data_IF_968306394632
#
_entry.id   IF_968306394632
#
_cell.length_a   1.000
_cell.length_b   1.000
_cell.length_c   1.000
_cell.angle_alpha   90.00
_cell.angle_beta   90.00
_cell.angle_gamma   90.00
#
_symmetry.space_group_name_H-M   'P 1'
#
loop_
_entity.id
_entity.type
_entity.pdbx_description
1 polymer ?
#
# COMPACT_ATOMS: atom_id res chain seq x y z
N UNK A 1 26.60 -7.94 -7.83
CA UNK A 1 25.64 -7.16 -8.59
C UNK A 1 24.72 -6.17 -7.96
N UNK A 2 25.08 -4.77 -8.18
CA UNK A 2 24.46 -3.79 -7.40
C UNK A 2 23.57 -3.88 -8.49
N UNK A 3 21.93 -3.61 -7.70
CA UNK A 3 20.26 -3.82 -8.30
C UNK A 3 20.34 -2.02 -8.34
N UNK A 4 20.25 -1.67 -9.46
CA UNK A 4 19.41 -0.27 -9.46
C UNK A 4 17.57 -0.42 -9.57
N UNK A 5 16.76 -0.03 -8.94
CA UNK A 5 15.28 0.13 -9.04
C UNK A 5 14.51 1.01 -9.61
N UNK A 6 14.02 1.02 -10.73
CA UNK A 6 13.54 2.59 -11.22
C UNK A 6 12.01 2.04 -11.51
N UNK A 7 11.04 3.21 -11.62
CA UNK A 7 10.13 2.88 -12.19
C UNK A 7 9.46 1.94 -12.84
N UNK A 8 9.92 1.59 -14.58
CA UNK A 8 9.95 0.72 -15.04
C UNK A 8 9.76 -1.10 -14.28
N UNK A 9 10.61 -0.75 -12.83
CA UNK A 9 10.30 -2.40 -12.14
C UNK A 9 9.50 -2.30 -11.12
N UNK A 10 8.42 -1.29 -11.05
CA UNK A 10 7.30 -1.31 -10.43
C UNK A 10 6.11 -2.10 -11.31
N UNK A 11 6.08 -2.10 -13.07
CA UNK A 11 5.69 -2.63 -13.80
C UNK A 11 5.74 -3.62 -13.98
N UNK A 12 6.63 -5.03 -13.28
CA UNK A 12 7.06 -6.30 -12.99
C UNK A 12 6.22 -6.68 -11.19
N UNK A 13 5.65 -5.88 -10.94
CA UNK A 13 4.77 -5.60 -9.82
C UNK A 13 3.40 -6.68 -10.01
N UNK A 14 2.99 -7.32 -9.16
CA UNK A 14 1.55 -8.52 -9.08
C UNK A 14 0.46 -7.60 -9.41
N UNK A 15 0.43 -6.41 -8.55
CA UNK A 15 -0.71 -6.05 -8.94
C UNK A 15 -0.79 -5.53 -10.53
N UNK A 16 0.52 -4.63 -10.65
CA UNK A 16 -0.12 -3.92 -11.89
C UNK A 16 -0.08 -5.16 -12.86
N UNK A 17 0.55 -5.93 -13.06
CA UNK A 17 0.49 -6.79 -13.92
C UNK A 17 -0.92 -7.05 -14.05
N UNK A 18 -1.52 -7.61 -13.05
CA UNK A 18 -3.19 -7.95 -12.79
C UNK A 18 -4.13 -6.98 -13.48
N UNK A 19 -3.59 -5.97 -12.90
CA UNK A 19 -4.51 -4.53 -13.46
C UNK A 19 -4.27 -4.27 -15.18
N UNK A 20 -3.26 -4.44 -15.54
CA UNK A 20 -3.08 -4.91 -17.11
C UNK A 20 -4.13 -5.01 -18.05
N UNK A 21 -4.64 -6.62 -17.90
CA UNK A 21 -5.71 -6.97 -18.04
C UNK A 21 -7.06 -6.31 -18.74
N UNK A 22 -7.35 -5.63 -16.94
CA UNK A 22 -8.42 -4.75 -17.31
C UNK A 22 -8.16 -3.39 -17.87
N UNK A 23 -7.26 -3.00 -17.67
CA UNK A 23 -6.87 -1.81 -19.17
C UNK A 23 -6.84 -2.29 -20.32
N UNK A 24 -6.53 -3.23 -20.61
CA UNK A 24 -6.07 -3.73 -22.03
C UNK A 24 -7.71 -4.10 -22.58
N UNK A 25 -8.57 -4.66 -21.53
CA UNK A 25 -9.77 -4.78 -21.96
C UNK A 25 -10.13 -5.91 -22.74
N UNK A 26 -11.26 -6.81 -23.14
CA UNK A 26 -11.63 -7.42 -23.99
C UNK A 26 -12.23 -7.33 -24.86
N UNK A 27 -12.82 -8.41 -26.26
CA UNK A 27 -13.70 -7.86 -27.19
C UNK A 27 -14.11 -9.38 -27.31
N UNK A 28 -15.44 -9.52 -27.70
CA UNK A 28 -16.20 -11.28 -28.26
C UNK A 28 -17.15 -11.09 -27.14
N UNK A 29 -18.02 -10.11 -26.20
CA UNK A 29 -18.74 -10.64 -24.96
C UNK A 29 -19.89 -9.47 -25.07
N UNK A 30 -20.00 -8.78 -26.59
CA UNK A 30 -21.17 -7.94 -26.88
C UNK A 30 -22.21 -8.77 -27.15
N UNK A 31 -22.55 -10.18 -26.64
CA UNK A 31 -23.86 -11.32 -26.48
C UNK A 31 -24.36 -11.35 -25.06
N UNK A 32 -23.23 -11.07 -24.47
CA UNK A 32 -23.45 -10.83 -22.86
C UNK A 32 -24.20 -9.96 -22.58
N UNK A 33 -25.04 -10.45 -21.60
CA UNK A 33 -26.25 -9.53 -21.26
C UNK A 33 -25.88 -7.95 -20.53
N UNK A 34 -24.88 -8.20 -19.53
CA UNK A 34 -24.41 -6.63 -18.96
C UNK A 34 -23.49 -6.28 -20.38
N UNK A 35 -23.27 -6.50 -21.47
CA UNK A 35 -22.63 -5.59 -22.96
C UNK A 35 -23.84 -4.42 -22.96
N UNK A 36 -25.10 -4.45 -23.08
CA UNK A 36 -25.73 -3.67 -23.34
C UNK A 36 -26.61 -2.80 -21.84
N UNK A 37 -27.00 -3.81 -20.56
CA UNK A 37 -27.46 -2.68 -19.50
C UNK A 37 -26.60 -1.85 -18.97
N UNK A 38 -25.40 -2.13 -18.93
CA UNK A 38 -24.34 -1.39 -18.42
C UNK A 38 -24.03 -0.34 -19.47
N UNK A 39 -24.10 -0.46 -20.54
CA UNK A 39 -24.14 0.90 -21.63
C UNK A 39 -25.40 1.59 -21.25
N UNK A 40 -26.39 1.02 -21.23
CA UNK A 40 -27.54 1.88 -21.20
C UNK A 40 -27.84 2.41 -20.03
N UNK A 41 -27.96 1.53 -18.61
CA UNK A 41 -27.92 2.42 -17.35
C UNK A 41 -26.72 3.50 -17.12
N UNK A 42 -25.33 3.49 -17.37
CA UNK A 42 -24.53 4.72 -17.94
C UNK A 42 -24.81 5.66 -18.93
N UNK A 43 -25.51 5.06 -20.15
CA UNK A 43 -25.89 6.50 -20.79
C UNK A 43 -26.97 7.14 -20.02
N UNK A 44 -27.84 6.64 -19.54
CA UNK A 44 -29.37 7.46 -19.19
C UNK A 44 -29.20 7.81 -17.54
N UNK A 45 -28.42 6.94 -16.61
CA UNK A 45 -28.44 7.22 -15.45
C UNK A 45 -26.67 7.93 -14.75
N UNK A 46 -25.50 8.18 -15.61
CA UNK A 46 -24.64 8.20 -15.05
C UNK A 46 -24.13 8.62 -16.38
N UNK A 47 -24.81 10.12 -16.43
CA UNK A 47 -23.56 11.17 -17.56
C UNK A 47 -21.74 11.17 -17.39
N UNK A 48 -21.81 11.26 -15.97
CA UNK A 48 -19.98 11.71 -16.19
C UNK A 48 -19.24 10.53 -16.38
N UNK A 49 -19.94 8.98 -16.84
CA UNK A 49 -19.00 7.56 -17.02
C UNK A 49 -19.12 7.80 -18.28
N UNK A 50 -19.84 8.81 -19.01
CA UNK A 50 -20.47 7.66 -20.79
C UNK A 50 -18.74 7.92 -21.43
N UNK A 51 -18.09 8.78 -21.20
CA UNK A 51 -16.46 9.07 -21.70
C UNK A 51 -15.60 7.51 -21.51
N UNK A 52 -16.11 7.11 -20.00
CA UNK A 52 -15.47 5.90 -19.94
C UNK A 52 -16.31 4.78 -19.95
N UNK A 53 -17.27 4.80 -20.33
CA UNK A 53 -17.89 3.25 -20.78
C UNK A 53 -17.46 2.27 -21.08
N UNK A 54 -16.91 2.46 -22.66
CA UNK A 54 -16.14 1.49 -23.42
C UNK A 54 -15.53 0.97 -22.99
N UNK A 55 -14.67 1.99 -22.02
CA UNK A 55 -13.46 1.27 -20.89
C UNK A 55 -14.01 0.31 -19.90
N UNK A 56 -14.80 0.55 -18.92
CA UNK A 56 -15.17 -0.04 -18.06
C UNK A 56 -15.48 -1.57 -18.75
N UNK A 57 -16.73 -1.29 -19.54
CA UNK A 57 -17.13 -2.71 -20.55
C UNK A 57 -15.98 -3.41 -20.93
N UNK A 58 -15.26 -3.30 -21.44
CA UNK A 58 -14.21 -3.80 -22.36
C UNK A 58 -13.07 -4.58 -21.45
N UNK A 59 -13.31 -3.86 -20.05
CA UNK A 59 -12.70 -4.27 -18.68
C UNK A 59 -13.05 -5.52 -17.91
N UNK A 60 -14.85 -5.45 -17.89
CA UNK A 60 -15.56 -6.12 -17.42
C UNK A 60 -15.88 -7.27 -18.96
N UNK A 61 -15.49 -7.31 -19.72
CA UNK A 61 -15.24 -8.48 -21.22
C UNK A 61 -14.50 -9.68 -20.38
N UNK A 62 -13.51 -8.47 -20.13
CA UNK A 62 -11.80 -9.69 -19.68
C UNK A 62 -12.34 -10.51 -18.82
N UNK A 63 -13.30 -10.02 -17.89
CA UNK A 63 -13.53 -11.06 -16.49
C UNK A 63 -14.53 -12.25 -17.20
N UNK A 64 -15.39 -11.68 -17.83
CA UNK A 64 -16.89 -12.70 -17.97
C UNK A 64 -15.95 -13.58 -19.31
N UNK A 65 -15.28 -13.29 -20.53
CA UNK A 65 -14.25 -14.06 -20.63
C UNK A 65 -13.51 -15.05 -20.35
N UNK A 66 -13.26 -14.95 -19.31
CA UNK A 66 -12.21 -15.72 -18.40
C UNK A 66 -13.13 -16.51 -17.33
N UNK A 67 -14.21 -16.50 -17.05
CA UNK A 67 -15.35 -17.26 -16.74
C UNK A 67 -15.90 -18.13 -17.55
N UNK A 68 -16.22 -17.87 -18.28
CA UNK A 68 -17.41 -18.22 -19.56
C UNK A 68 -16.22 -19.64 -20.36
N UNK A 69 -14.70 -19.26 -20.78
CA UNK A 69 -13.69 -20.01 -21.42
C UNK A 69 -13.36 -20.87 -20.39
N UNK A 70 -13.33 -20.64 -18.82
CA UNK A 70 -12.80 -21.51 -17.41
C UNK A 70 -13.75 -21.78 -16.69
N UNK A 71 -15.07 -22.29 -16.71
CA UNK A 71 -15.88 -22.25 -15.51
C UNK A 71 -15.75 -22.72 -14.58
N UNK A 72 -14.95 -24.17 -14.24
CA UNK A 72 -14.41 -24.82 -13.43
C UNK A 72 -13.09 -24.58 -12.96
N UNK A 73 -12.33 -23.19 -12.95
CA UNK A 73 -10.93 -23.42 -13.17
C UNK A 73 -10.95 -21.58 -12.84
N UNK A 74 -11.76 -20.83 -12.65
CA UNK A 74 -11.98 -19.26 -12.95
C UNK A 74 -11.27 -19.16 -11.17
N UNK A 75 -10.61 -18.16 -11.83
CA UNK A 75 -9.37 -17.84 -10.69
C UNK A 75 -10.10 -16.48 -9.98
N UNK A 76 -10.75 -16.99 -8.45
CA UNK A 76 -11.16 -15.70 -7.68
C UNK A 76 -10.05 -14.39 -7.18
N UNK A 77 -9.03 -14.56 -7.28
CA UNK A 77 -8.23 -13.43 -7.23
C UNK A 77 -8.34 -12.29 -7.69
N UNK A 78 -8.95 -12.34 -9.33
CA UNK A 78 -9.13 -11.22 -10.14
C UNK A 78 -10.60 -10.42 -9.79
N UNK A 79 -11.36 -10.87 -8.80
CA UNK A 79 -12.26 -10.34 -8.30
C UNK A 79 -12.29 -9.32 -7.36
N UNK A 80 -10.85 -9.21 -6.70
CA UNK A 80 -10.08 -7.76 -5.83
C UNK A 80 -9.71 -6.65 -6.74
N UNK A 81 -9.01 -7.44 -7.79
CA UNK A 81 -8.48 -6.29 -8.58
C UNK A 81 -9.63 -5.35 -9.51
N UNK A 82 -11.06 -6.62 -9.62
CA UNK A 82 -11.48 -5.94 -10.68
C UNK A 82 -11.91 -4.99 -9.32
N UNK A 83 -13.04 -4.89 -8.59
CA UNK A 83 -13.18 -3.89 -7.70
C UNK A 83 -12.43 -3.04 -7.54
N UNK A 84 -11.50 -2.90 -7.58
CA UNK A 84 -10.23 -1.56 -7.24
C UNK A 84 -9.83 -1.09 -8.58
N UNK A 85 -10.52 -1.79 -9.87
CA UNK A 85 -9.90 -1.07 -11.13
C UNK A 85 -11.01 -0.56 -11.30
N UNK A 86 -12.24 -0.65 -11.19
CA UNK A 86 -13.46 -0.21 -11.06
C UNK A 86 -13.51 1.29 -10.25
N UNK A 87 -13.39 1.26 -8.67
CA UNK A 87 -13.16 2.27 -8.33
C UNK A 87 -12.21 3.52 -9.06
N UNK A 88 -11.28 2.74 -9.11
CA UNK A 88 -9.54 3.52 -9.66
C UNK A 88 -10.43 4.11 -11.06
N UNK A 89 -11.38 3.95 -12.04
CA UNK A 89 -11.88 4.51 -12.97
C UNK A 89 -13.02 5.23 -12.82
N UNK A 90 -13.55 5.06 -11.56
CA UNK A 90 -15.24 5.70 -12.03
C UNK A 90 -14.81 6.62 -10.69
N UNK A 91 -14.12 6.38 -9.82
CA UNK A 91 -14.26 7.89 -8.91
C UNK A 91 -13.63 9.60 -9.65
N UNK A 92 -12.29 9.24 -9.99
CA UNK A 92 -12.57 10.50 -11.09
C UNK A 92 -13.17 11.37 -11.57
N UNK A 93 -13.84 10.08 -12.14
CA UNK A 93 -14.88 10.74 -13.16
C UNK A 93 -16.17 11.46 -12.45
N UNK A 94 -16.47 10.75 -11.20
CA UNK A 94 -17.61 11.07 -10.45
C UNK A 94 -17.83 13.05 -10.30
N UNK A 95 -18.99 13.62 -10.70
CA UNK A 95 -19.15 14.73 -9.68
C UNK A 95 -19.47 14.96 -8.43
N UNK A 96 -20.15 14.14 -8.48
CA UNK A 96 -20.98 13.15 -7.09
C UNK A 96 -20.28 11.70 -6.36
N UNK A 97 -19.73 11.89 -5.84
CA UNK A 97 -18.58 10.81 -5.52
C UNK A 97 -19.92 9.72 -4.44
N UNK A 98 -21.17 10.15 -3.90
CA UNK A 98 -22.26 9.36 -3.40
C UNK A 98 -22.61 8.06 -4.31
N UNK A 99 -22.97 8.80 -5.45
CA UNK A 99 -23.06 8.26 -6.80
C UNK A 99 -22.20 6.62 -7.02
N UNK A 100 -20.72 6.51 -6.20
CA UNK A 100 -19.95 5.19 -6.18
C UNK A 100 -21.02 4.04 -5.87
N UNK A 101 -21.32 4.51 -4.71
CA UNK A 101 -22.36 2.76 -4.19
C UNK A 101 -23.31 2.31 -4.97
N UNK A 102 -23.95 3.48 -5.47
CA UNK A 102 -25.51 2.73 -6.51
C UNK A 102 -24.70 2.14 -8.05
N UNK A 103 -23.50 2.70 -8.67
CA UNK A 103 -22.58 2.08 -10.18
C UNK A 103 -21.96 1.15 -9.61
N UNK A 104 -21.82 1.25 -8.48
CA UNK A 104 -20.68 -0.85 -8.16
C UNK A 104 -21.98 -1.54 -8.00
N UNK A 105 -23.10 -1.17 -6.96
CA UNK A 105 -23.76 -2.12 -7.05
C UNK A 105 -24.61 -2.70 -8.29
N UNK A 106 -25.33 -1.63 -9.05
CA UNK A 106 -25.74 -1.90 -10.47
C UNK A 106 -24.69 -2.72 -11.25
N UNK A 107 -23.50 -2.15 -11.09
CA UNK A 107 -22.18 -3.23 -12.10
C UNK A 107 -22.56 -5.01 -11.76
N UNK A 108 -22.37 -5.01 -10.52
CA UNK A 108 -21.77 -6.62 -9.82
C UNK A 108 -23.54 -7.12 -9.79
N UNK A 109 -24.56 -6.17 -10.03
CA UNK A 109 -25.80 -7.25 -10.55
C UNK A 109 -25.92 -7.56 -11.49
N UNK A 110 -26.01 -6.46 -12.33
CA UNK A 110 -25.80 -6.63 -14.09
C UNK A 110 -25.16 -7.85 -14.10
N UNK A 111 -23.58 -8.34 -13.70
CA UNK A 111 -22.58 -8.58 -13.96
C UNK A 111 -23.44 -10.41 -14.00
N UNK A 112 -24.17 -10.37 -12.29
CA UNK A 112 -24.28 -11.61 -11.66
C UNK A 112 -25.25 -12.33 -12.71
N UNK A 113 -26.45 -11.60 -12.97
CA UNK A 113 -27.57 -11.40 -14.06
C UNK A 113 -27.33 -12.12 -15.45
N UNK A 114 -25.84 -12.26 -15.42
CA UNK A 114 -24.94 -12.41 -17.33
C UNK A 114 -24.50 -13.88 -17.04
N UNK A 115 -24.55 -14.64 -15.73
CA UNK A 115 -24.24 -15.68 -15.67
C UNK A 115 -22.73 -15.39 -15.29
N UNK A 116 -22.34 -14.39 -14.20
CA UNK A 116 -21.35 -13.99 -13.31
C UNK A 116 -21.47 -14.27 -11.87
N UNK A 117 -22.69 -14.90 -11.53
CA UNK A 117 -23.19 -14.89 -10.32
C UNK A 117 -22.62 -15.96 -9.43
N UNK A 118 -21.98 -15.36 -8.23
CA UNK A 118 -21.24 -16.51 -6.99
C UNK A 118 -19.59 -15.92 -7.56
N UNK A 119 -19.51 -15.61 -8.75
CA UNK A 119 -18.17 -15.40 -8.95
C UNK A 119 -17.01 -14.39 -8.13
N UNK A 120 -17.76 -12.96 -8.40
CA UNK A 120 -17.32 -12.02 -7.59
C UNK A 120 -18.75 -11.08 -7.14
N UNK A 121 -18.09 -10.55 -5.96
CA UNK A 121 -18.59 -9.67 -5.06
C UNK A 121 -17.94 -8.67 -4.65
N UNK A 122 -18.58 -7.28 -4.71
CA UNK A 122 -18.17 -5.64 -4.20
C UNK A 122 -17.41 -6.19 -2.66
N UNK A 123 -16.16 -5.59 -2.85
CA UNK A 123 -15.34 -5.54 -0.86
C UNK A 123 -16.41 -4.86 -0.33
N UNK A 124 -16.22 -3.58 -0.86
CA UNK A 124 -17.41 -2.49 -0.53
C UNK A 124 -18.43 -2.32 -1.05
N UNK A 125 -19.91 -2.42 -1.03
CA UNK A 125 -21.03 -1.61 -1.62
C UNK A 125 -20.52 -0.07 -1.45
N UNK A 126 -20.42 0.23 0.15
CA UNK A 126 -20.70 2.31 0.31
C UNK A 126 -19.21 2.27 0.79
N UNK A 127 -18.42 3.15 0.18
CA UNK A 127 -17.29 3.79 0.80
C UNK A 127 -17.12 5.12 0.06
N UNK A 128 -16.33 6.15 0.99
CA UNK A 128 -15.25 7.21 0.30
C UNK A 128 -14.20 6.59 -0.45
N UNK A 129 -14.16 7.97 -0.87
CA UNK A 129 -12.63 7.40 -2.18
C UNK A 129 -11.88 7.66 -1.16
N UNK A 130 -11.30 8.85 -0.35
CA UNK A 130 -9.99 8.60 0.34
C UNK A 130 -9.86 7.15 1.29
N UNK A 131 -10.82 6.13 1.57
CA UNK A 131 -11.35 5.60 2.38
C UNK A 131 -10.71 3.93 1.42
N UNK A 132 -11.11 4.25 0.04
CA UNK A 132 -11.22 3.51 -0.95
C UNK A 132 -9.60 3.28 -1.49
N UNK A 133 -8.75 4.47 -1.82
CA UNK A 133 -7.67 4.50 -2.09
C UNK A 133 -7.07 4.03 -1.17
N UNK A 134 -6.64 4.40 0.29
CA UNK A 134 -6.13 3.53 1.42
C UNK A 134 -6.20 2.34 0.93
N UNK A 135 -7.57 1.50 1.01
CA UNK A 135 -7.78 0.17 0.80
C UNK A 135 -6.77 -0.24 -0.23
N UNK A 136 -7.10 0.37 -1.71
CA UNK A 136 -6.56 0.07 -2.37
C UNK A 136 -4.96 -0.26 -2.79
N UNK A 137 -4.76 0.63 -1.74
CA UNK A 137 -2.52 0.81 -1.79
C UNK A 137 -2.51 -0.38 -0.65
N UNK A 138 -3.46 -0.98 0.66
CA UNK A 138 -3.48 -1.84 1.32
C UNK A 138 -2.99 -3.06 0.90
N UNK A 139 -4.44 -3.30 -0.43
CA UNK A 139 -4.59 -4.71 -1.10
C UNK A 139 -3.48 -4.68 -2.00
N UNK A 140 -2.77 -3.71 -2.73
CA UNK A 140 -2.31 -3.75 -4.03
C UNK A 140 -0.51 -3.75 -3.19
N UNK A 141 -0.21 -3.49 -1.54
CA UNK A 141 1.14 -3.80 -1.48
C UNK A 141 0.81 -5.25 -0.61
N UNK A 142 -0.28 -5.97 -0.08
CA UNK A 142 -0.27 -7.44 0.22
C UNK A 142 -0.09 -8.22 -1.31
N UNK A 143 -0.25 -7.66 -2.30
CA UNK A 143 -0.61 -8.42 -3.38
C UNK A 143 1.26 -8.48 -3.78
N UNK A 144 2.19 -7.34 -3.39
CA UNK A 144 3.30 -7.04 -3.83
C UNK A 144 4.59 -7.48 -3.16
N UNK A 145 4.43 -7.45 -1.86
CA UNK A 145 5.08 -7.05 -0.83
C UNK A 145 6.31 -8.18 -0.65
N UNK A 146 5.88 -9.52 -1.46
CA UNK A 146 6.96 -10.71 -1.18
C UNK A 146 8.11 -10.11 -2.27
N UNK A 147 7.87 -9.78 -3.73
CA UNK A 147 8.51 -9.70 -4.73
C UNK A 147 9.01 -8.04 -4.03
N UNK A 148 8.16 -7.09 -3.58
CA UNK A 148 9.34 -5.76 -3.30
C UNK A 148 10.17 -6.35 -1.94
N UNK A 149 9.97 -7.35 -1.20
CA UNK A 149 11.05 -7.94 -0.15
C UNK A 149 12.01 -8.30 -1.15
N UNK A 150 12.39 -9.08 -1.90
CA UNK A 150 13.04 -9.94 -2.03
C UNK A 150 13.85 -9.09 -3.06
N UNK A 151 13.30 -8.11 -4.28
CA UNK A 151 14.02 -6.95 -5.14
C UNK A 151 14.56 -5.95 -3.97
N UNK A 152 14.06 -5.69 -2.66
CA UNK A 152 15.35 -5.03 -1.59
C UNK A 152 16.07 -5.17 -0.38
N UNK A 153 16.03 -6.87 -0.67
CA UNK A 153 16.58 -7.45 0.25
C UNK A 153 18.30 -7.10 0.52
N UNK A 154 18.97 -6.48 -0.50
CA UNK A 154 20.43 -6.67 -0.71
C UNK A 154 20.49 -5.15 0.01
N UNK A 155 21.66 -4.99 0.86
CA UNK A 155 22.04 -3.65 1.08
C UNK A 155 22.63 -2.49 0.53
N UNK A 156 22.86 -3.24 -0.52
CA UNK A 156 23.13 -2.19 -1.83
C UNK A 156 22.37 -2.33 -2.98
N UNK A 157 21.36 -2.41 -2.83
CA UNK A 157 19.99 -2.12 -3.74
C UNK A 157 19.94 -0.96 -3.59
N UNK A 158 20.18 0.29 -4.80
CA UNK A 158 19.84 1.62 -5.30
C UNK A 158 18.78 1.44 -5.90
N UNK A 159 17.79 2.60 -5.56
CA UNK A 159 16.57 3.04 -6.25
C UNK A 159 15.75 4.50 -6.63
N UNK A 160 15.55 4.64 -7.83
CA UNK A 160 15.54 6.36 -7.98
C UNK A 160 14.34 7.10 -7.12
N UNK A 161 14.12 7.99 -7.00
CA UNK A 161 12.98 8.34 -6.23
C UNK A 161 11.76 8.14 -6.22
N UNK A 162 11.10 7.56 -7.64
CA UNK A 162 10.13 7.58 -7.98
C UNK A 162 9.66 6.28 -7.31
N UNK A 163 10.59 5.19 -7.45
CA UNK A 163 10.67 3.77 -6.59
C UNK A 163 10.18 4.15 -4.96
N UNK A 164 11.31 4.98 -4.69
CA UNK A 164 11.45 4.80 -3.49
C UNK A 164 10.00 5.62 -2.63
N UNK A 165 9.33 6.79 -3.11
CA UNK A 165 8.19 7.37 -3.03
C UNK A 165 6.98 6.45 -3.09
N UNK A 166 6.68 5.63 -4.04
CA UNK A 166 6.17 4.24 -4.25
C UNK A 166 6.00 3.41 -2.74
N UNK A 167 7.35 3.20 -2.78
CA UNK A 167 7.69 1.71 -1.63
C UNK A 167 6.68 2.78 -0.23
N UNK A 168 7.46 3.43 0.08
CA UNK A 168 7.56 4.36 1.20
C UNK A 168 6.19 4.67 1.38
N UNK A 169 5.23 4.96 0.45
CA UNK A 169 3.47 5.47 0.40
C UNK A 169 2.92 3.89 0.82
N UNK A 170 3.11 2.68 0.23
CA UNK A 170 3.08 1.17 0.92
C UNK A 170 3.56 1.30 2.29
N UNK A 171 4.33 1.08 2.65
CA UNK A 171 5.05 1.06 4.10
C UNK A 171 4.41 1.80 4.94
N UNK A 172 4.20 3.34 4.93
CA UNK A 172 3.62 3.96 5.71
C UNK A 172 1.92 3.69 5.79
N UNK A 173 1.46 3.66 5.00
CA UNK A 173 -0.26 3.32 4.65
C UNK A 173 -0.34 1.97 5.31
N UNK A 174 0.89 0.81 5.40
CA UNK A 174 0.42 -0.37 6.14
C UNK A 174 0.77 0.03 7.40
N UNK A 175 1.71 0.60 8.23
CA UNK A 175 2.16 0.88 9.41
C UNK A 175 1.00 2.02 9.80
N UNK A 176 0.46 3.06 9.55
CA UNK A 176 -0.94 3.40 10.22
C UNK A 176 -1.95 2.56 10.28
N UNK A 177 -2.28 1.99 8.97
CA UNK A 177 -3.34 0.52 9.77
C UNK A 177 -3.12 -0.42 10.60
N UNK A 178 -1.77 -1.10 10.81
CA UNK A 178 -1.47 -2.27 11.53
C UNK A 178 -1.28 -1.09 13.22
N UNK A 179 -1.06 0.20 13.28
CA UNK A 179 -0.87 0.73 14.65
C UNK A 179 -2.66 0.84 15.17
N UNK A 180 -2.82 1.09 14.06
CA UNK A 180 -4.59 1.55 14.29
C UNK A 180 -5.17 -0.02 14.78
N UNK A 181 -4.89 -0.61 14.09
CA UNK A 181 -5.86 -2.25 14.26
C UNK A 181 -5.19 -3.00 15.85
N UNK A 182 -3.90 -3.18 15.73
CA UNK A 182 -3.58 -3.94 16.62
C UNK A 182 -2.77 -3.40 17.53
N UNK A 183 -2.25 -1.88 17.72
CA UNK A 183 -1.80 -1.57 19.16
C UNK A 183 -2.72 -0.59 19.57
N UNK A 184 -3.50 0.25 19.07
CA UNK A 184 -4.17 1.54 19.98
C UNK A 184 -5.60 1.26 19.40
N UNK A 185 -5.85 0.13 18.75
CA UNK A 185 -7.02 -0.77 18.50
C UNK A 185 -8.38 0.03 18.26
N UNK A 186 -8.13 1.38 17.17
CA UNK A 186 -9.11 2.23 17.08
C UNK A 186 -10.24 1.53 15.97
N UNK A 187 -11.31 2.27 15.15
CA UNK A 187 -12.36 1.74 14.42
C UNK A 187 -12.18 2.24 13.26
N UNK A 188 -10.86 3.25 13.04
CA UNK A 188 -10.37 4.03 11.61
C UNK A 188 -10.53 3.18 10.54
N UNK A 189 -10.10 2.11 10.94
CA UNK A 189 -9.92 1.05 9.34
C UNK A 189 -10.70 -0.34 10.36
N UNK A 190 -11.19 -1.03 9.11
CA UNK A 190 -11.94 -2.55 9.03
C UNK A 190 -10.53 -3.58 9.24
N UNK A 191 -10.59 -3.44 10.28
CA UNK A 191 -9.33 -4.47 10.94
C UNK A 191 -9.46 -5.69 10.33
N UNK A 192 -10.56 -6.15 10.40
CA UNK A 192 -10.68 -7.84 9.35
C UNK A 192 -10.00 -7.79 8.47
N UNK A 193 -10.99 -6.92 7.50
CA UNK A 193 -10.23 -6.79 6.22
C UNK A 193 -8.65 -6.70 5.84
N UNK A 194 -8.21 -5.82 6.48
CA UNK A 194 -6.82 -5.39 6.74
C UNK A 194 -5.75 -6.84 7.25
N UNK A 195 -6.78 -7.63 8.54
CA UNK A 195 -5.94 -8.57 9.02
C UNK A 195 -6.25 -9.97 7.81
N UNK A 196 -7.64 -10.14 6.96
CA UNK A 196 -7.53 -10.75 6.07
C UNK A 196 -5.98 -10.55 4.68
N UNK A 197 -6.21 -9.17 4.50
CA UNK A 197 -5.14 -8.77 4.01
C UNK A 197 -3.42 -9.57 4.19
N UNK A 198 -3.43 -9.70 5.03
CA UNK A 198 -1.83 -9.24 6.11
C UNK A 198 -1.84 -10.94 6.62
N UNK A 199 -2.73 -11.77 6.96
CA UNK A 199 -2.72 -13.15 7.06
C UNK A 199 -1.50 -13.95 7.56
N UNK A 200 -0.83 -13.67 6.00
CA UNK A 200 0.51 -14.30 5.86
C UNK A 200 1.57 -13.89 5.95
N UNK A 201 1.82 -12.49 6.41
CA UNK A 201 2.98 -11.73 6.70
C UNK A 201 3.52 -11.71 8.24
N UNK A 202 4.52 -11.43 8.36
CA UNK A 202 4.86 -11.23 9.78
C UNK A 202 5.55 -10.29 9.97
N UNK A 203 4.72 -8.88 10.42
CA UNK A 203 5.10 -7.53 11.16
C UNK A 203 6.41 -7.47 10.99
N UNK A 204 6.92 -8.30 11.69
CA UNK A 204 9.03 -8.30 11.25
C UNK A 204 9.52 -7.91 10.01
N UNK A 205 9.01 -8.63 9.10
CA UNK A 205 9.25 -8.46 7.80
C UNK A 205 9.34 -7.06 6.97
N UNK A 206 8.60 -5.90 7.40
CA UNK A 206 8.61 -5.11 6.71
C UNK A 206 9.20 -3.73 6.63
N UNK A 207 10.38 -4.26 7.36
CA UNK A 207 11.54 -3.67 7.97
C UNK A 207 12.49 -3.46 7.62
N UNK A 208 12.91 -4.30 6.86
CA UNK A 208 13.81 -4.83 5.83
C UNK A 208 13.76 -4.54 4.37
N UNK A 209 13.70 -3.25 4.25
CA UNK A 209 13.47 -2.70 2.92
C UNK A 209 15.11 -1.51 2.53
N UNK A 210 15.51 -2.50 1.76
CA UNK A 210 17.05 -1.61 1.39
C UNK A 210 16.90 -0.88 0.03
N UNK A 211 16.67 0.43 0.01
CA UNK A 211 16.96 1.79 -0.87
C UNK A 211 17.62 2.57 -0.68
N UNK A 212 19.40 2.09 -0.83
CA UNK A 212 20.52 3.65 -0.90
C UNK A 212 20.03 4.73 -1.60
N UNK A 213 20.15 5.70 -1.56
CA UNK A 213 20.28 6.76 -2.81
C UNK A 213 21.68 6.69 -2.93
N UNK A 214 21.28 6.97 -4.90
CA UNK A 214 22.21 6.72 -5.56
C UNK A 214 23.27 7.90 -5.93
N UNK A 215 24.14 8.30 -5.06
CA UNK A 215 24.70 9.59 -5.18
C UNK A 215 25.27 9.69 -6.57
N UNK A 216 24.50 10.33 -7.83
CA UNK A 216 25.62 10.50 -9.24
C UNK A 216 26.46 11.01 -8.89
N UNK A 217 27.71 10.69 -8.24
CA UNK A 217 28.88 11.66 -8.46
C UNK A 217 28.73 12.40 -9.85
N UNK A 218 28.64 12.99 -10.34
CA UNK A 218 28.93 13.91 -11.56
C UNK A 218 30.36 14.37 -11.30
N UNK A 219 31.54 13.40 -11.42
CA UNK A 219 32.70 13.92 -11.74
C UNK A 219 32.64 15.36 -12.74
N UNK A 220 32.97 16.38 -12.21
CA UNK A 220 33.08 17.25 -13.40
C UNK A 220 34.50 16.63 -14.05
N UNK A 221 34.52 16.81 -15.77
CA UNK A 221 35.40 16.25 -15.79
C UNK A 221 36.62 17.47 -15.63
N UNK A 222 37.89 16.87 -15.06
CA UNK A 222 38.95 17.65 -15.24
C UNK A 222 38.99 18.59 -15.93
N UNK A 223 39.19 20.20 -15.49
CA UNK A 223 39.81 20.55 -16.86
C UNK A 223 41.31 20.25 -16.74
N UNK A 224 42.37 19.46 -17.94
CA UNK A 224 43.34 19.61 -18.00
C UNK A 224 44.10 20.69 -17.95
N UNK A 225 44.33 22.04 -17.12
CA UNK A 225 45.34 22.91 -17.53
C UNK A 225 46.90 22.75 -17.44
N UNK A 226 47.47 22.71 -18.47
CA UNK A 226 48.30 22.56 -18.88
C UNK A 226 49.91 23.54 -18.59
N UNK A 227 50.80 22.71 -17.19
CA UNK A 227 51.55 23.97 -16.21
C UNK A 227 52.72 24.28 -17.89
N UNK A 228 52.52 25.55 -17.74
CA UNK A 228 53.75 26.00 -17.97
C UNK A 228 54.78 27.12 -17.14
N UNK A 229 55.85 27.39 -17.26
CA UNK A 229 56.57 28.12 -15.51
C UNK A 229 56.88 29.32 -15.84
N UNK A 230 57.09 30.28 -14.74
CA UNK A 230 58.19 31.15 -14.39
C UNK A 230 57.88 32.48 -14.59
N UNK A 231 57.60 33.41 -13.18
CA UNK A 231 58.66 34.45 -13.11
C UNK A 231 58.52 34.49 -11.66
N UNK A 232 59.13 34.75 -11.16
CA UNK A 232 59.35 35.62 -9.45
C UNK A 232 58.94 37.42 -9.22
N UNK A 233 58.60 37.73 -8.94
CA UNK A 233 58.57 39.00 -8.30
C UNK A 233 58.47 39.34 -6.63
N UNK A 234 58.91 39.72 -5.93
CA UNK A 234 58.76 39.83 -4.17
C UNK A 234 57.25 40.96 -3.86
N UNK A 235 56.85 41.31 -2.78
CA UNK A 235 56.91 42.48 -1.71
C UNK A 235 55.95 43.13 -1.76
N UNK A 236 54.87 42.81 -0.74
CA UNK A 236 54.32 43.77 0.10
C UNK A 236 53.59 44.83 0.23
N UNK A 237 52.83 45.43 1.06
CA UNK A 237 50.96 46.04 1.05
C UNK A 237 51.00 47.22 1.31
N UNK A 238 50.51 48.29 0.45
CA UNK A 238 49.94 49.48 1.55
C UNK A 238 48.68 49.64 1.35
N UNK A 239 47.85 50.48 2.60
CA UNK A 239 46.76 50.51 2.86
C UNK A 239 46.16 52.09 2.86
N UNK A 240 45.18 52.60 2.17
CA UNK A 240 44.26 54.00 2.54
C UNK A 240 43.70 54.38 1.43
N UNK A 241 41.71 53.80 1.80
CA UNK A 241 41.14 55.16 2.73
C UNK A 241 40.47 56.20 1.64
N UNK A 242 39.78 55.90 0.78
CA UNK A 242 38.56 57.37 0.78
C UNK A 242 37.12 57.04 0.52
N UNK A 243 36.56 57.94 1.61
CA UNK A 243 34.93 57.55 1.00
C UNK A 243 35.00 59.15 1.46
N UNK A 244 34.01 59.77 1.14
CA UNK A 244 32.52 59.40 1.31
C UNK A 244 31.92 60.29 0.07
N UNK A 245 30.33 59.81 0.19
CA UNK A 245 28.87 60.65 0.31
C UNK A 245 28.24 60.17 -0.29
N UNK A 246 27.39 60.57 0.88
CA UNK A 246 25.98 59.73 1.36
C UNK A 246 24.69 60.50 0.30
N UNK A 247 23.18 59.08 0.07
CA UNK A 247 22.26 59.71 -0.05
C UNK A 247 21.26 58.53 0.51
N UNK A 248 20.15 58.96 1.45
CA UNK A 248 19.77 58.37 2.64
C UNK A 248 17.82 57.89 2.23
N UNK A 249 17.64 56.81 2.57
CA UNK A 249 16.64 56.12 3.16
C UNK A 249 15.21 56.00 2.50
N UNK A 250 14.48 55.24 2.21
CA UNK A 250 13.27 55.38 3.33
C UNK A 250 12.98 53.74 3.32
N UNK A 251 12.36 53.31 4.57
CA UNK A 251 11.81 52.08 4.89
C UNK A 251 10.87 52.05 5.97
N UNK A 252 9.62 51.92 5.53
CA UNK A 252 8.55 51.79 6.89
C UNK A 252 8.54 50.71 7.30
N UNK A 253 8.65 50.92 9.21
CA UNK A 253 7.79 49.82 10.11
C UNK A 253 6.43 50.28 10.08
N UNK A 254 5.65 49.58 10.50
CA UNK A 254 5.57 48.62 11.45
C UNK A 254 4.33 48.42 12.24
N UNK A 255 3.82 47.57 12.70
CA UNK A 255 3.07 47.11 14.45
C UNK A 255 2.60 46.00 14.19
N UNK A 256 3.05 44.72 15.13
CA UNK A 256 2.92 44.53 17.15
C UNK A 256 1.27 44.47 16.81
N UNK A 257 0.93 43.02 17.57
CA UNK A 257 2.14 42.73 18.47
C UNK A 257 0.58 41.50 19.28
N UNK A 258 0.34 40.73 20.46
CA UNK A 258 1.02 40.06 21.08
C UNK A 258 1.04 38.59 21.66
N UNK A 259 2.00 38.02 22.67
CA UNK A 259 1.53 37.04 23.05
C UNK A 259 1.22 36.81 23.79
N UNK A 260 0.69 35.65 25.09
CA UNK A 260 0.62 35.68 26.27
C UNK A 260 0.76 34.39 26.86
N UNK A 261 1.77 33.96 27.18
CA UNK A 261 2.06 32.68 28.37
C UNK A 261 1.67 32.99 29.81
N UNK A 262 1.32 32.77 30.34
CA UNK A 262 0.99 32.58 31.55
C UNK A 262 0.84 30.82 32.32
N UNK A 263 2.18 30.80 33.06
CA UNK A 263 2.35 29.45 34.05
C UNK A 263 1.34 29.62 35.53
N UNK A 264 1.30 27.99 36.03
CA UNK A 264 0.97 27.38 36.86
C UNK A 264 0.45 28.26 38.16
N UNK A 265 -0.78 27.59 38.80
CA UNK A 265 -0.22 27.39 40.14
C UNK A 265 -0.59 25.92 40.84
N UNK A 266 -0.04 25.38 41.36
CA UNK A 266 -0.39 24.29 42.11
C UNK A 266 -0.90 24.54 43.79
N UNK A 267 -2.06 23.87 44.59
CA UNK A 267 -1.93 24.33 45.84
C UNK A 267 -2.58 23.07 46.54
N UNK A 268 -2.52 22.46 47.42
CA UNK A 268 -3.06 21.20 47.92
C UNK A 268 -4.64 21.84 48.88
N UNK A 269 -5.47 20.47 49.06
CA UNK A 269 -5.83 20.26 50.75
C UNK A 269 -7.21 20.21 50.87
N UNK A 270 -7.99 18.86 50.82
CA UNK A 270 -8.59 18.93 52.34
C UNK A 270 -9.97 19.10 52.62
N UNK A 271 -11.31 18.67 52.49
CA UNK A 271 -12.38 18.11 53.45
C UNK A 271 -13.60 18.50 52.99
N UNK A 272 -14.22 17.30 54.02
CA UNK A 272 -16.00 17.19 53.59
C UNK A 272 -16.98 16.78 53.40
N UNK A 273 -16.76 15.19 53.52
CA UNK A 273 -18.52 14.72 53.93
C UNK A 273 -19.71 15.19 53.67
N UNK A 274 -20.47 14.35 53.16
CA UNK A 274 -21.13 12.79 53.80
C UNK A 274 -22.12 12.55 52.82
N UNK A 275 -22.41 11.30 53.12
CA UNK A 275 -24.23 10.42 53.06
C UNK A 275 -24.13 9.70 52.06
N UNK A 276 -24.57 8.48 51.57
CA UNK A 276 -25.09 7.38 52.86
C UNK A 276 -25.88 6.37 51.43
N UNK A 277 -25.74 5.25 51.97
CA UNK A 277 -26.61 4.31 51.11
C UNK A 277 -26.06 2.75 50.40
N UNK A 278 -24.83 1.99 51.20
CA UNK A 278 -25.59 0.69 51.79
C UNK A 278 -25.93 -0.43 50.38
N UNK A 279 -25.52 -1.37 50.70
CA UNK A 279 -25.50 -2.80 50.86
C UNK A 279 -24.23 -3.69 50.55
N UNK A 280 -23.79 -4.38 51.47
CA UNK A 280 -22.98 -5.49 51.10
C UNK A 280 -23.48 -6.44 51.88
N UNK A 281 -23.39 -7.92 51.42
CA UNK A 281 -21.98 -8.52 51.92
C UNK A 281 -21.47 -9.54 50.68
N UNK A 282 -19.87 -9.28 50.76
CA UNK A 282 -18.72 -9.96 51.41
C UNK A 282 -18.95 -11.31 50.82
N UNK A 283 -17.55 -11.95 51.21
CA UNK A 283 -16.74 -13.48 50.02
C UNK A 283 -17.33 -14.80 51.15
N UNK A 284 -16.70 -15.32 50.71
CA UNK A 284 -15.63 -17.05 50.73
C UNK A 284 -14.51 -17.75 50.17
N UNK A 285 -14.15 -18.48 50.78
CA UNK A 285 -12.76 -18.91 50.36
C UNK A 285 -12.43 -20.14 50.03
N UNK A 286 -11.52 -20.65 49.48
CA UNK A 286 -10.43 -21.96 49.32
C UNK A 286 -11.43 -23.43 50.07
N UNK A 287 -10.46 -24.26 49.70
CA UNK A 287 -9.99 -25.73 49.90
C UNK A 287 -10.78 -26.06 48.47
N UNK A 288 -10.20 -27.96 48.60
CA UNK A 288 -8.70 -28.03 48.09
C UNK A 288 -8.20 -29.50 47.25
N UNK A 289 -7.61 -29.75 46.80
CA UNK A 289 -6.42 -31.12 46.86
C UNK A 289 -7.50 -32.55 45.74
N UNK A 290 -6.66 -32.84 45.00
CA UNK A 290 -6.37 -34.48 44.86
C UNK A 290 -6.18 -34.73 43.78
N UNK A 291 -5.17 -35.97 42.98
CA UNK A 291 -4.42 -36.08 42.15
C UNK A 291 -5.01 -37.24 41.73
N UNK A 292 -4.70 -37.36 40.13
CA UNK A 292 -4.84 -39.21 39.50
C UNK A 292 -3.28 -39.04 38.60
N UNK A 293 -2.37 -39.87 38.82
CA UNK A 293 -1.51 -40.39 38.19
C UNK A 293 -1.93 -41.02 37.39
N UNK A 294 -1.81 -40.90 35.94
CA UNK A 294 -1.78 -42.35 34.87
C UNK A 294 -0.66 -42.15 33.37
N UNK A 295 0.53 -42.67 33.88
CA UNK A 295 1.50 -43.28 33.11
C UNK A 295 0.75 -43.92 31.77
N UNK A 296 1.46 -43.41 31.17
CA UNK A 296 1.41 -43.42 29.94
C UNK A 296 2.54 -43.93 28.65
N UNK A 297 2.73 -45.04 28.27
CA UNK A 297 4.30 -45.61 28.04
C UNK A 297 4.53 -45.05 26.78
N UNK A 298 5.97 -45.12 26.52
CA UNK A 298 6.52 -43.99 25.57
C UNK A 298 5.95 -45.07 23.99
N UNK A 299 6.07 -44.18 22.82
CA UNK A 299 6.62 -44.79 21.40
C UNK A 299 7.03 -43.64 20.78
N UNK A 300 8.23 -43.80 21.17
CA UNK A 300 9.39 -42.65 20.51
C UNK A 300 9.34 -43.03 18.76
N UNK A 301 8.92 -42.79 17.68
CA UNK A 301 9.02 -43.14 16.63
C UNK A 301 10.04 -42.07 16.68
N UNK A 302 11.25 -42.24 15.44
CA UNK A 302 12.19 -41.81 15.06
C UNK A 302 11.54 -40.84 13.84
N UNK A 303 10.96 -39.58 13.79
CA UNK A 303 10.61 -38.63 12.79
C UNK A 303 11.89 -38.57 11.87
N UNK A 304 11.86 -39.37 11.08
CA UNK A 304 13.01 -39.50 10.01
C UNK A 304 12.90 -37.71 9.41
N UNK A 305 13.86 -37.22 9.63
CA UNK A 305 14.04 -35.56 8.99
C UNK A 305 13.66 -35.48 7.78
N UNK A 306 12.56 -35.15 7.52
CA UNK A 306 12.40 -34.74 6.16
C UNK A 306 13.47 -33.54 5.79
N UNK A 307 14.33 -33.90 5.33
CA UNK A 307 16.22 -32.63 4.74
C UNK A 307 14.78 -31.50 4.55
N UNK A 308 15.52 -30.72 5.35
CA UNK A 308 14.98 -29.32 4.64
C UNK A 308 15.47 -28.79 2.87
N UNK A 309 16.19 -29.74 2.70
CA UNK A 309 16.91 -30.28 1.08
C UNK A 309 15.79 -30.48 0.18
N UNK A 310 14.84 -31.35 0.91
CA UNK A 310 13.43 -32.07 -0.04
C UNK A 310 12.57 -30.94 -0.58
N UNK A 311 12.10 -29.98 0.58
CA UNK A 311 11.30 -28.92 0.97
C UNK A 311 12.18 -27.83 -0.54
N UNK A 312 13.52 -27.40 -0.11
CA UNK A 312 14.05 -26.88 -1.35
C UNK A 312 13.95 -27.38 -2.64
N UNK A 313 14.21 -28.46 -2.81
CA UNK A 313 13.85 -29.16 -3.83
C UNK A 313 12.50 -29.43 -4.94
N UNK A 314 11.74 -29.98 -3.94
CA UNK A 314 9.98 -29.05 -4.49
C UNK A 314 9.75 -27.69 -4.76
N UNK A 315 10.17 -27.10 -3.93
CA UNK A 315 10.10 -25.54 -4.47
C UNK A 315 10.96 -25.02 -5.88
N UNK A 316 11.87 -25.61 -5.88
CA UNK A 316 13.06 -25.21 -6.53
C UNK A 316 12.13 -26.01 -8.19
N UNK A 317 11.83 -27.37 -8.07
CA UNK A 317 11.21 -27.50 -9.33
C UNK A 317 10.44 -26.96 -9.94
N UNK A 318 9.47 -26.44 -9.11
CA UNK A 318 7.99 -25.83 -9.14
C UNK A 318 8.89 -24.63 -9.96
N UNK A 319 9.69 -23.94 -9.77
CA UNK A 319 9.93 -22.63 -10.23
C UNK A 319 10.33 -22.73 -11.70
N UNK A 320 11.58 -24.15 -11.82
CA UNK A 320 11.70 -24.54 -13.21
C UNK A 320 10.88 -24.53 -13.91
N UNK A 321 9.62 -26.01 -13.43
CA UNK A 321 8.57 -26.09 -14.15
C UNK A 321 7.65 -24.77 -14.90
N UNK A 322 7.85 -23.93 -14.27
CA UNK A 322 7.45 -22.18 -14.64
C UNK A 322 7.92 -21.47 -15.56
N UNK A 323 9.06 -21.39 -15.45
CA UNK A 323 10.02 -20.29 -15.95
C UNK A 323 10.24 -21.45 -17.42
N UNK A 324 10.55 -22.89 -17.46
CA UNK A 324 10.22 -23.41 -18.86
C UNK A 324 9.22 -23.34 -19.77
N UNK A 325 8.04 -22.94 -18.98
CA UNK A 325 6.71 -22.67 -19.72
C UNK A 325 6.70 -21.68 -20.31
N UNK A 326 7.51 -20.79 -20.18
CA UNK A 326 7.52 -19.38 -20.23
C UNK A 326 8.11 -19.16 -21.63
N UNK A 327 9.41 -19.86 -21.29
CA UNK A 327 9.87 -20.37 -22.39
C UNK A 327 9.56 -20.68 -23.64
N UNK A 328 9.13 -21.59 -23.37
CA UNK A 328 8.04 -22.66 -24.84
C UNK A 328 6.96 -21.38 -25.19
N UNK A 329 6.58 -20.57 -24.90
CA UNK A 329 5.20 -19.80 -25.53
C UNK A 329 6.19 -18.64 -25.97
N UNK A 330 7.45 -17.71 -26.33
CA UNK A 330 7.71 -17.19 -26.95
C UNK A 330 8.51 -17.51 -28.17
#
# INVERSE_FOLDING_TARGET
METHLTEENLKKLRSYYKYYYFEKGESGCNHALFYSDIREEIEVHYRDLRNISDKLIKGLCFIYNKKINNPTKFDNEFCSYLYYWLGHNIFPNLSNKTLFSKIITMIYQVLELSGMHNVCQPIYKEIHEETFNRYKLLFDYSQDHQNIKLSTSNAYTTCNQEYKKFIQNYINTYRDAYSKCEIERTNKYDCVYFNKLFEKYEHTDLNSFHCVQHNVQTHSADEEEVIEPSRLSLSMPRTSSETPDSVIYTNPKGNNGQILNHNLHEYRGLAGRQVLGSHVPMPTDETDESGSTKTIMGSVVPVLGVSSFSLLLYKVNINIVYIHRIVIYV
#
